data_IF_739319628209
#
_entry.id   IF_739319628209
#
_cell.length_a   1.000
_cell.length_b   1.000
_cell.length_c   1.000
_cell.angle_alpha   90.00
_cell.angle_beta   90.00
_cell.angle_gamma   90.00
#
_symmetry.space_group_name_H-M   'P 1'
#
loop_
_entity.id
_entity.type
_entity.pdbx_description
1 polymer ?
#
# COMPACT_ATOMS: atom_id res chain seq x y z
N UNK A 1 -14.81 -13.54 -16.83
CA UNK A 1 -13.54 -13.49 -16.18
C UNK A 1 -13.72 -11.93 -16.08
N UNK A 2 -12.43 -11.44 -14.92
CA UNK A 2 -12.07 -10.18 -15.34
C UNK A 2 -11.45 -10.08 -16.66
N UNK A 3 -11.58 -9.03 -17.43
CA UNK A 3 -10.58 -8.16 -18.25
C UNK A 3 -9.39 -7.71 -17.80
N UNK A 4 -8.08 -7.64 -17.98
CA UNK A 4 -6.67 -7.43 -18.07
C UNK A 4 -6.20 -6.77 -18.79
N UNK A 5 -5.80 -5.20 -18.67
CA UNK A 5 -5.05 -4.25 -19.23
C UNK A 5 -3.66 -4.73 -19.11
N UNK A 6 -3.23 -4.50 -20.41
CA UNK A 6 -1.80 -4.97 -20.85
C UNK A 6 -1.08 -3.83 -20.71
N UNK A 7 0.22 -3.61 -19.94
CA UNK A 7 0.71 -2.14 -19.82
C UNK A 7 2.43 -2.77 -19.82
N UNK A 8 2.69 -1.47 -20.85
CA UNK A 8 4.40 -1.41 -20.90
C UNK A 8 4.70 0.34 -20.29
N UNK A 9 5.67 -0.24 -19.05
CA UNK A 9 6.84 0.96 -18.71
C UNK A 9 7.94 0.93 -19.88
N UNK A 10 8.08 2.40 -20.50
CA UNK A 10 9.29 2.39 -21.42
C UNK A 10 10.25 3.84 -20.75
N UNK A 11 11.55 3.64 -20.53
CA UNK A 11 12.31 4.57 -19.75
C UNK A 11 13.09 5.37 -21.15
N UNK A 12 12.89 6.55 -21.95
CA UNK A 12 13.67 7.08 -22.69
C UNK A 12 14.74 8.12 -21.95
N UNK A 13 15.96 8.07 -22.58
CA UNK A 13 17.06 8.73 -22.38
C UNK A 13 17.47 8.42 -20.51
N UNK A 14 17.28 7.20 -20.26
CA UNK A 14 17.67 6.49 -18.95
C UNK A 14 18.81 6.52 -18.55
N UNK A 15 19.56 6.93 -17.61
CA UNK A 15 20.77 6.49 -17.39
C UNK A 15 20.57 4.87 -16.77
N UNK A 16 21.84 4.04 -16.64
CA UNK A 16 22.04 3.10 -16.27
C UNK A 16 21.45 2.94 -14.83
N UNK A 17 21.65 3.63 -13.95
CA UNK A 17 21.28 3.53 -12.79
C UNK A 17 20.19 3.67 -12.51
N UNK A 18 19.22 4.93 -13.20
CA UNK A 18 17.97 4.27 -12.97
C UNK A 18 17.23 3.81 -13.81
N UNK A 19 17.69 3.13 -14.74
CA UNK A 19 17.38 1.86 -15.49
C UNK A 19 17.19 0.21 -14.22
N UNK A 20 18.73 0.56 -13.62
CA UNK A 20 19.11 -0.77 -12.47
C UNK A 20 17.78 -0.21 -11.43
N UNK A 21 17.87 0.72 -10.95
CA UNK A 21 16.84 1.01 -10.04
C UNK A 21 15.37 0.51 -10.16
N UNK A 22 14.72 0.80 -10.79
CA UNK A 22 13.47 0.65 -11.51
C UNK A 22 13.56 -1.15 -11.74
N UNK A 23 14.37 -1.95 -12.24
CA UNK A 23 14.93 -3.06 -12.48
C UNK A 23 14.31 -3.68 -10.94
N UNK A 24 15.12 -3.50 -9.91
CA UNK A 24 15.38 -4.08 -8.71
C UNK A 24 13.47 -4.09 -8.37
N UNK A 25 13.02 -2.92 -8.46
CA UNK A 25 11.08 -3.24 -8.26
C UNK A 25 10.68 -4.45 -8.77
N UNK A 26 10.88 -4.04 -9.79
CA UNK A 26 10.11 -5.44 -10.79
C UNK A 26 11.10 -7.06 -10.35
N UNK A 27 12.16 -7.43 -10.32
CA UNK A 27 13.14 -8.41 -10.35
C UNK A 27 12.55 -8.82 -8.96
N UNK A 28 12.08 -8.22 -7.47
CA UNK A 28 12.01 -8.44 -6.28
C UNK A 28 13.30 -7.74 -5.42
N UNK A 29 14.21 -7.66 -6.22
CA UNK A 29 15.45 -6.98 -5.36
C UNK A 29 15.65 -5.54 -4.30
N UNK A 30 15.20 -4.91 -4.62
CA UNK A 30 14.28 -4.04 -4.02
C UNK A 30 13.72 -4.16 -2.73
N UNK A 31 14.55 -3.35 -1.39
CA UNK A 31 14.07 -3.88 -0.38
C UNK A 31 12.54 -3.62 0.39
N UNK A 32 11.40 -4.19 0.20
CA UNK A 32 10.28 -3.98 0.47
C UNK A 32 9.05 -4.32 1.33
N UNK A 33 9.58 -3.77 2.60
CA UNK A 33 8.69 -3.87 3.93
C UNK A 33 7.61 -3.13 4.25
N UNK A 34 6.50 -2.92 3.28
CA UNK A 34 5.21 -2.19 3.69
C UNK A 34 4.63 -2.98 4.24
N UNK A 35 4.31 -4.39 3.90
CA UNK A 35 3.56 -5.14 4.55
C UNK A 35 3.96 -5.62 5.69
N UNK A 36 5.09 -5.73 6.64
CA UNK A 36 6.47 -5.71 7.69
C UNK A 36 5.36 -4.52 8.45
N UNK A 37 6.02 -3.36 8.25
CA UNK A 37 5.43 -2.08 8.90
C UNK A 37 4.23 -1.89 9.04
N UNK A 38 3.45 -2.14 7.85
CA UNK A 38 1.42 -2.09 8.48
C UNK A 38 1.27 -2.86 9.19
N UNK A 39 1.89 -4.10 9.38
CA UNK A 39 1.80 -5.21 10.52
C UNK A 39 1.61 -4.31 11.33
N UNK A 40 3.16 -4.13 11.86
CA UNK A 40 3.67 -3.20 13.37
C UNK A 40 2.48 -2.26 13.40
N UNK A 41 2.43 -1.58 12.75
CA UNK A 41 1.52 -0.20 12.84
C UNK A 41 0.37 -0.26 13.49
N UNK A 42 -0.49 -1.65 12.65
CA UNK A 42 -1.86 -1.83 12.81
C UNK A 42 -1.90 -2.75 14.24
N UNK A 43 -0.53 -3.66 15.09
CA UNK A 43 -0.49 -3.77 16.73
C UNK A 43 -0.71 -2.26 17.38
N UNK A 44 0.03 -1.60 17.07
CA UNK A 44 0.44 -0.10 18.00
C UNK A 44 -0.87 -0.46 17.70
N UNK A 45 -1.75 0.60 16.71
CA UNK A 45 -3.15 1.11 16.58
C UNK A 45 -3.81 0.34 17.13
N UNK A 46 -3.90 -1.21 17.35
CA UNK A 46 -5.11 -2.07 18.42
C UNK A 46 -4.62 -2.11 19.77
N UNK A 47 -3.47 -1.88 20.02
CA UNK A 47 -3.27 -2.09 21.31
C UNK A 47 -3.50 -0.42 21.85
N UNK A 48 -2.99 0.85 21.27
CA UNK A 48 -3.95 2.14 21.71
C UNK A 48 -5.20 2.28 21.60
N UNK A 49 -6.28 1.51 20.52
CA UNK A 49 -7.47 2.01 20.42
C UNK A 49 -8.40 0.87 21.82
N UNK A 50 -7.64 -0.01 22.33
CA UNK A 50 -7.77 -0.96 23.38
C UNK A 50 -7.22 -0.25 24.82
N UNK A 51 -6.69 1.04 24.52
CA UNK A 51 -5.87 1.30 25.91
C UNK A 51 -5.08 0.28 26.84
N UNK A 52 -4.53 -0.49 25.89
CA UNK A 52 -3.11 -1.30 25.87
C UNK A 52 -1.96 -0.22 26.37
N UNK A 53 -2.02 0.67 24.97
CA UNK A 53 -1.08 1.60 25.25
C UNK A 53 -1.84 2.86 25.68
N UNK A 54 -0.79 3.89 25.98
CA UNK A 54 -1.77 5.16 26.43
C UNK A 54 -0.61 6.26 25.84
N UNK A 55 -0.76 7.65 25.75
CA UNK A 55 -0.44 8.94 24.86
C UNK A 55 0.42 9.11 26.26
N UNK A 56 1.37 9.48 25.93
CA UNK A 56 2.41 10.24 26.97
C UNK A 56 2.26 11.30 27.26
N UNK A 57 2.18 11.38 29.03
CA UNK A 57 1.82 13.12 29.24
C UNK A 57 2.17 14.59 28.62
N UNK A 58 3.59 14.48 28.00
CA UNK A 58 4.25 14.92 27.08
C UNK A 58 4.01 15.21 25.57
N UNK A 59 3.13 14.64 25.13
CA UNK A 59 1.88 14.31 23.85
C UNK A 59 1.67 15.59 23.14
N UNK A 60 2.26 16.41 22.25
CA UNK A 60 1.37 17.41 21.74
C UNK A 60 0.26 18.01 21.75
N UNK A 61 -0.73 18.71 22.29
CA UNK A 61 -2.09 18.71 22.12
C UNK A 61 -2.30 19.32 20.89
N UNK A 62 -1.74 19.28 20.36
CA UNK A 62 -1.98 19.90 18.53
C UNK A 62 -2.25 18.46 18.09
N UNK A 63 -1.80 17.07 18.27
CA UNK A 63 -1.83 15.80 17.97
C UNK A 63 -2.86 15.35 18.49
N UNK A 64 -2.83 15.66 19.78
CA UNK A 64 -4.32 14.92 21.08
C UNK A 64 -5.61 15.99 20.54
N UNK A 65 -5.46 17.11 19.78
CA UNK A 65 -6.84 17.88 19.39
C UNK A 65 -7.62 16.71 18.02
N UNK A 66 -6.59 16.59 17.11
CA UNK A 66 -6.31 16.10 15.31
C UNK A 66 -6.85 14.46 15.85
N UNK A 67 -6.30 13.98 16.56
CA UNK A 67 -7.09 12.54 16.84
C UNK A 67 -8.42 12.61 17.54
N UNK A 68 -8.55 13.73 18.26
CA UNK A 68 -10.34 13.77 18.71
C UNK A 68 -11.18 13.44 17.91
N UNK A 69 -10.75 14.44 16.89
CA UNK A 69 -11.74 14.45 15.69
C UNK A 69 -11.50 12.94 14.49
N UNK A 70 -9.93 12.83 14.29
CA UNK A 70 -9.77 11.79 12.83
C UNK A 70 -10.46 10.41 13.90
N UNK A 71 -9.63 10.08 14.93
CA UNK A 71 -9.36 8.55 15.38
C UNK A 71 -10.03 9.25 17.23
N UNK A 72 -11.21 9.06 17.83
CA UNK A 72 -10.96 8.94 19.41
C UNK A 72 -10.64 8.09 19.82
N UNK A 73 -10.79 6.64 19.28
CA UNK A 73 -10.92 6.04 20.29
C UNK A 73 -9.76 5.55 20.77
N UNK A 74 -7.91 6.32 19.96
CA UNK A 74 -6.78 6.39 20.25
C UNK A 74 -6.69 7.18 21.38
N UNK A 75 -7.44 7.80 21.76
CA UNK A 75 -7.31 9.10 23.21
C UNK A 75 -8.45 8.99 23.90
N UNK A 76 -8.01 7.89 25.36
CA UNK A 76 -9.18 7.10 26.16
C UNK A 76 -8.90 8.21 27.21
N UNK A 77 -8.33 9.60 27.02
CA UNK A 77 -8.14 10.34 28.35
C UNK A 77 -7.64 10.10 29.50
N UNK A 78 -6.54 9.20 29.69
CA UNK A 78 -5.19 8.73 30.61
C UNK A 78 -4.01 8.92 29.79
N UNK A 79 -3.03 9.35 30.35
CA UNK A 79 -1.83 9.52 29.61
C UNK A 79 -0.52 8.70 30.41
N UNK A 80 0.37 8.26 30.20
CA UNK A 80 1.66 7.41 30.42
C UNK A 80 2.81 7.98 31.41
N UNK A 81 3.66 7.96 31.57
CA UNK A 81 4.98 8.50 31.64
C UNK A 81 5.88 7.05 31.58
N UNK A 82 5.90 6.36 30.68
CA UNK A 82 7.31 5.55 30.16
C UNK A 82 7.28 5.28 28.99
N UNK A 83 8.69 4.81 28.41
CA UNK A 83 9.15 4.61 27.14
C UNK A 83 8.14 4.05 26.25
N UNK A 84 7.29 3.33 26.36
CA UNK A 84 6.03 2.40 26.04
C UNK A 84 4.82 3.88 25.19
N UNK A 85 5.06 4.84 26.00
CA UNK A 85 4.22 5.49 25.96
C UNK A 85 4.57 6.91 24.94
N UNK A 86 5.80 7.09 25.76
CA UNK A 86 6.75 7.63 24.25
C UNK A 86 6.74 7.35 23.06
N UNK A 87 6.92 6.23 22.73
CA UNK A 87 6.69 5.30 21.51
C UNK A 87 5.54 5.51 21.14
N UNK A 88 4.30 5.49 21.79
CA UNK A 88 2.65 5.24 21.67
C UNK A 88 2.71 6.88 21.02
N UNK A 89 3.04 7.86 21.39
CA UNK A 89 3.13 9.37 21.17
C UNK A 89 3.15 9.32 19.95
N UNK A 90 4.83 8.81 19.40
CA UNK A 90 5.52 9.27 18.61
C UNK A 90 4.36 8.79 17.13
N UNK A 91 4.24 6.95 17.29
CA UNK A 91 3.03 6.60 16.37
C UNK A 91 1.93 7.31 16.38
N UNK A 92 1.17 8.10 17.18
CA UNK A 92 0.15 8.98 17.00
C UNK A 92 0.14 10.13 16.30
N UNK A 93 1.55 10.38 16.35
CA UNK A 93 2.18 11.52 15.47
C UNK A 93 1.85 11.26 13.72
N UNK A 94 3.02 9.97 13.90
CA UNK A 94 3.06 9.79 12.52
C UNK A 94 1.31 8.90 11.86
N UNK A 95 0.73 8.66 12.63
CA UNK A 95 -0.86 8.33 11.88
C UNK A 95 -1.34 9.32 11.63
N UNK A 96 -1.04 10.74 12.36
CA UNK A 96 -1.97 11.47 11.72
C UNK A 96 -1.47 13.03 10.57
N UNK A 97 -0.06 12.78 10.47
CA UNK A 97 1.10 13.64 9.43
C UNK A 97 1.65 13.02 9.22
N UNK A 98 2.37 11.44 9.20
CA UNK A 98 3.11 10.72 9.01
C UNK A 98 2.99 9.62 7.97
N UNK A 99 3.93 9.33 6.95
CA UNK A 99 3.26 8.60 5.46
C UNK A 99 4.53 7.07 5.88
N UNK A 100 4.51 5.52 5.33
CA UNK A 100 5.13 4.88 4.73
C UNK A 100 6.33 5.01 3.53
N UNK A 101 7.06 5.14 3.82
CA UNK A 101 8.21 5.32 2.62
C UNK A 101 9.20 4.04 3.00
N UNK A 102 10.51 3.85 2.06
CA UNK A 102 11.90 2.66 2.01
C UNK A 102 12.44 3.44 3.37
N UNK A 103 12.13 4.83 2.74
CA UNK A 103 13.54 5.49 4.09
C UNK A 103 12.93 5.85 5.86
N UNK A 104 11.65 5.17 5.62
CA UNK A 104 11.48 4.99 7.27
C UNK A 104 11.64 3.99 8.22
N UNK A 105 11.63 3.14 7.10
CA UNK A 105 11.38 1.20 7.77
C UNK A 105 12.22 1.39 9.49
N UNK A 106 13.50 1.97 9.32
CA UNK A 106 14.00 1.38 10.70
C UNK A 106 13.37 2.55 12.52
N UNK A 107 12.75 3.78 11.49
CA UNK A 107 11.67 4.63 12.29
C UNK A 107 10.57 3.83 12.92
N UNK A 108 9.94 2.78 12.23
CA UNK A 108 8.60 2.65 12.38
C UNK A 108 9.03 0.81 13.65
N UNK A 109 10.36 0.50 12.85
CA UNK A 109 11.19 -0.44 13.95
C UNK A 109 11.34 -0.21 15.26
N UNK A 110 11.91 0.89 15.21
CA UNK A 110 12.07 1.99 16.80
C UNK A 110 11.02 2.04 17.69
N UNK A 111 10.11 2.67 17.09
CA UNK A 111 9.02 2.65 17.30
C UNK A 111 7.88 1.41 18.25
N UNK A 112 8.09 0.17 16.98
CA UNK A 112 7.44 -0.98 17.71
C UNK A 112 8.39 -1.60 18.84
N UNK A 113 9.57 -1.54 18.55
CA UNK A 113 10.15 -1.76 19.50
C UNK A 113 10.07 -1.23 21.05
N UNK A 114 10.14 -0.15 20.76
CA UNK A 114 9.99 0.35 22.55
C UNK A 114 8.32 0.99 22.59
N UNK A 115 7.93 0.82 22.30
CA UNK A 115 6.25 0.24 22.79
C UNK A 115 6.07 -1.13 23.31
N UNK A 116 7.20 -1.97 23.52
CA UNK A 116 7.17 -3.58 24.20
C UNK A 116 6.51 -4.71 23.94
N UNK A 117 4.99 -3.81 22.79
CA UNK A 117 4.16 -5.34 22.47
C UNK A 117 4.25 -5.79 21.42
N UNK A 118 5.41 -6.21 20.94
CA UNK A 118 6.13 -7.09 20.00
C UNK A 118 6.56 -8.09 21.06
N UNK A 119 6.52 -8.51 22.50
CA UNK A 119 6.91 -9.43 23.69
C UNK A 119 5.81 -9.67 23.96
N UNK A 120 4.59 -9.40 23.68
CA UNK A 120 3.77 -9.54 24.80
C UNK A 120 2.71 -10.53 24.02
N UNK A 121 2.67 -12.12 24.24
CA UNK A 121 2.03 -13.10 23.86
C UNK A 121 0.04 -12.64 24.30
N UNK A 122 -0.88 -12.79 23.02
CA UNK A 122 -1.99 -12.39 23.72
C UNK A 122 -2.70 -13.34 24.66
N UNK A 123 -2.42 -14.40 25.25
CA UNK A 123 -2.64 -14.99 26.60
C UNK A 123 -2.40 -14.01 27.65
N UNK A 124 -1.18 -13.17 27.24
CA UNK A 124 -0.59 -12.36 28.69
C UNK A 124 -1.45 -11.24 28.82
N UNK A 125 -2.32 -10.95 27.70
CA UNK A 125 -2.69 -9.53 27.80
C UNK A 125 -4.44 -9.90 28.65
N UNK A 126 -4.96 -8.37 29.72
CA UNK A 126 -5.50 -8.67 30.44
C UNK A 126 -6.89 -9.07 30.19
N UNK A 127 -7.99 -9.72 30.68
CA UNK A 127 -9.34 -9.92 29.87
C UNK A 127 -9.88 -8.79 29.33
N UNK A 128 -10.23 -7.75 30.19
CA UNK A 128 -10.55 -6.31 30.11
C UNK A 128 -10.01 -5.70 28.33
N UNK A 129 -8.83 -6.16 27.84
CA UNK A 129 -7.94 -5.42 26.84
C UNK A 129 -8.28 -6.33 25.64
N UNK A 130 -7.75 -7.57 26.00
CA UNK A 130 -8.25 -8.67 24.73
C UNK A 130 -9.99 -8.45 24.84
N UNK A 131 -10.64 -8.57 25.46
CA UNK A 131 -12.46 -8.26 25.04
C UNK A 131 -12.77 -7.09 24.16
N UNK A 132 -11.96 -5.90 24.24
CA UNK A 132 -11.74 -5.17 23.96
C UNK A 132 -10.96 -5.19 22.48
N UNK A 133 -10.24 -5.52 22.34
CA UNK A 133 -9.13 -6.31 20.92
C UNK A 133 -10.25 -7.26 20.21
N UNK A 134 -11.01 -8.14 20.69
CA UNK A 134 -11.19 -8.90 20.26
C UNK A 134 -13.20 -8.46 19.41
N UNK A 135 -13.38 -7.42 20.42
CA UNK A 135 -14.62 -6.82 19.74
C UNK A 135 -14.06 -5.80 18.59
N UNK A 136 -13.12 -4.70 18.90
CA UNK A 136 -12.74 -4.00 17.31
C UNK A 136 -11.74 -5.06 16.02
N UNK A 137 -11.70 -6.53 16.54
CA UNK A 137 -11.24 -7.21 15.46
C UNK A 137 -12.31 -7.69 14.57
N UNK A 138 -13.65 -7.91 15.10
CA UNK A 138 -14.65 -8.34 14.09
C UNK A 138 -14.89 -7.29 13.33
N UNK A 139 -14.76 -6.42 13.42
CA UNK A 139 -15.00 -5.10 12.91
C UNK A 139 -14.21 -4.70 12.05
N UNK A 140 -12.58 -4.77 12.21
CA UNK A 140 -11.58 -4.56 11.38
C UNK A 140 -10.45 -6.06 10.81
N UNK A 141 -11.16 -7.36 10.84
CA UNK A 141 -10.15 -8.15 10.58
C UNK A 141 -10.44 -8.70 8.79
N UNK A 142 -11.65 -8.08 8.21
CA UNK A 142 -12.25 -8.23 6.89
C UNK A 142 -10.82 -7.16 5.95
N UNK A 143 -10.28 -6.49 7.21
CA UNK A 143 -9.52 -5.10 6.46
C UNK A 143 -8.38 -5.12 6.93
N UNK A 144 -8.03 -5.82 7.43
CA UNK A 144 -6.47 -6.14 7.95
C UNK A 144 -6.30 -7.54 7.11
N UNK A 145 -7.02 -8.46 7.13
CA UNK A 145 -6.35 -9.28 5.46
C UNK A 145 -6.44 -8.40 4.08
N UNK A 146 -5.55 -8.79 3.61
CA UNK A 146 -5.10 -7.98 2.02
C UNK A 146 -5.70 -8.71 0.78
N UNK A 147 -7.04 -8.24 0.17
CA UNK A 147 -7.76 -8.87 -0.68
C UNK A 147 -6.54 -10.44 -1.31
N UNK A 148 -5.55 -10.64 -1.40
CA UNK A 148 -5.20 -11.65 -2.10
C UNK A 148 -5.92 -13.54 -1.90
N UNK A 149 -6.65 -13.40 -2.52
CA UNK A 149 -7.41 -14.68 -2.68
C UNK A 149 -7.10 -15.93 -1.64
N UNK A 150 -6.10 -16.46 -1.72
CA UNK A 150 -5.54 -17.43 -1.17
C UNK A 150 -5.47 -17.10 0.46
N UNK A 151 -4.56 -15.92 0.45
CA UNK A 151 -4.91 -15.21 2.05
C UNK A 151 -6.16 -14.74 2.52
N UNK A 152 -6.75 -14.26 1.77
CA UNK A 152 -8.15 -14.53 2.32
C UNK A 152 -8.98 -15.39 3.09
N UNK A 153 -9.36 -16.20 2.12
CA UNK A 153 -9.75 -17.44 2.93
C UNK A 153 -9.26 -18.28 4.18
N UNK A 154 -7.58 -18.03 4.12
CA UNK A 154 -6.94 -18.56 5.09
C UNK A 154 -7.18 -17.57 6.09
N UNK A 155 -7.23 -16.25 6.21
CA UNK A 155 -7.27 -15.45 7.42
C UNK A 155 -8.57 -15.61 7.68
N UNK A 156 -9.30 -15.27 7.12
CA UNK A 156 -10.84 -15.54 7.85
C UNK A 156 -10.74 -16.36 8.87
N UNK A 157 -9.89 -17.44 9.04
CA UNK A 157 -10.47 -18.42 10.12
C UNK A 157 -9.29 -17.80 11.09
N UNK A 158 -8.17 -17.12 11.32
CA UNK A 158 -7.37 -16.91 11.71
C UNK A 158 -7.82 -15.82 13.20
N UNK A 159 -8.52 -16.22 14.23
CA UNK A 159 -8.59 -15.53 14.95
C UNK A 159 -7.19 -14.26 15.52
N UNK A 160 -7.57 -13.32 16.09
CA UNK A 160 -7.08 -12.40 17.11
C UNK A 160 -5.66 -12.82 17.47
N UNK A 161 -5.94 -13.79 18.53
CA UNK A 161 -5.17 -14.64 19.09
C UNK A 161 -3.78 -15.02 18.26
N UNK A 162 -4.19 -15.67 17.26
CA UNK A 162 -3.13 -16.26 16.46
C UNK A 162 -2.51 -15.30 15.19
N UNK A 163 -3.03 -14.29 14.80
CA UNK A 163 -2.65 -12.93 14.34
C UNK A 163 -1.88 -12.16 15.04
N UNK A 164 -2.13 -11.77 16.49
CA UNK A 164 -1.14 -11.50 17.45
C UNK A 164 0.30 -11.94 17.82
N UNK A 165 -0.39 -13.57 17.98
CA UNK A 165 0.85 -13.94 17.98
C UNK A 165 2.06 -14.24 17.01
N UNK A 166 1.75 -13.79 15.50
CA UNK A 166 2.39 -14.26 14.70
C UNK A 166 3.67 -12.71 14.67
N UNK A 167 4.71 -13.19 15.23
CA UNK A 167 6.08 -12.30 15.34
C UNK A 167 6.55 -11.90 13.96
N UNK A 168 6.60 -10.45 14.29
CA UNK A 168 7.24 -9.62 12.62
C UNK A 168 8.75 -9.74 13.89
N UNK A 169 9.41 -10.58 14.03
CA UNK A 169 11.13 -10.88 14.40
C UNK A 169 12.06 -10.20 13.86
N UNK A 170 11.87 -10.49 12.46
CA UNK A 170 13.25 -10.29 11.50
C UNK A 170 12.72 -9.30 10.71
N UNK A 171 13.32 -8.42 9.86
CA UNK A 171 12.88 -8.28 8.24
C UNK A 171 12.73 -8.95 7.32
N UNK A 172 11.16 -8.56 7.00
CA UNK A 172 10.93 -9.56 5.89
C UNK A 172 11.43 -8.58 4.63
N UNK A 173 11.62 -8.98 3.54
CA UNK A 173 11.46 -8.26 1.97
C UNK A 173 9.97 -9.06 1.58
N UNK A 174 9.05 -8.16 1.23
CA UNK A 174 7.67 -8.42 1.21
C UNK A 174 7.48 -8.55 -1.19
N UNK A 175 8.85 -8.15 -0.99
CA UNK A 175 9.28 -7.99 -3.18
C UNK A 175 9.59 -9.90 -3.21
N UNK A 176 8.72 -9.97 -4.61
CA UNK A 176 9.06 -11.24 -4.78
C UNK A 176 9.31 -10.94 -6.04
N UNK A 177 10.27 -11.72 -7.15
CA UNK A 177 10.58 -11.95 -8.19
C UNK A 177 9.02 -12.34 -9.19
N UNK A 178 8.84 -11.02 -10.49
CA UNK A 178 7.92 -10.86 -11.29
C UNK A 178 6.68 -10.31 -10.31
N UNK A 179 6.94 -9.59 -9.58
CA UNK A 179 5.37 -8.98 -9.16
C UNK A 179 6.08 -7.47 -8.32
N UNK A 180 5.78 -6.59 -9.35
CA UNK A 180 5.32 -5.17 -9.51
C UNK A 180 4.49 -4.59 -8.18
N UNK A 181 5.26 -4.36 -6.85
CA UNK A 181 4.28 -3.65 -5.86
C UNK A 181 4.58 -2.15 -5.78
N UNK A 182 3.69 -1.26 -6.42
CA UNK A 182 3.61 0.12 -6.90
C UNK A 182 3.97 1.16 -5.87
N UNK A 183 3.12 0.09 -4.23
CA UNK A 183 3.49 1.29 -3.77
C UNK A 183 5.02 1.18 -2.85
N UNK A 184 5.64 0.61 -3.33
CA UNK A 184 7.11 1.14 -3.24
C UNK A 184 7.63 2.60 -3.76
N UNK A 185 7.04 2.81 -4.86
CA UNK A 185 7.31 4.51 -5.32
C UNK A 185 6.58 5.10 -5.17
N UNK A 186 5.76 5.32 -4.21
CA UNK A 186 5.31 6.74 -3.80
C UNK A 186 4.87 6.32 -1.84
N UNK A 187 5.22 7.42 -0.96
CA UNK A 187 4.78 7.27 0.07
C UNK A 187 3.25 7.37 0.30
N UNK A 188 2.75 6.39 1.37
CA UNK A 188 1.54 6.26 1.73
C UNK A 188 1.12 6.67 3.23
N UNK A 189 0.20 7.45 3.36
CA UNK A 189 0.27 7.81 4.30
C UNK A 189 -0.48 6.96 5.69
N UNK A 190 -0.41 6.96 6.95
CA UNK A 190 0.14 5.61 7.72
C UNK A 190 -1.14 5.49 7.97
N UNK A 191 -2.17 6.47 8.29
CA UNK A 191 -3.54 6.16 8.17
C UNK A 191 -4.26 4.94 7.45
N UNK A 192 -4.08 5.77 6.05
CA UNK A 192 -4.45 4.58 5.06
C UNK A 192 -4.06 3.37 5.20
N UNK A 193 -3.13 2.91 5.36
CA UNK A 193 -2.38 1.88 5.78
C UNK A 193 -3.42 1.17 6.79
N UNK A 194 -3.13 2.10 7.92
CA UNK A 194 -3.60 0.84 9.55
C UNK A 194 -5.50 1.13 9.34
N UNK A 195 -6.00 2.07 8.80
CA UNK A 195 -7.31 2.21 8.79
C UNK A 195 -8.58 2.40 7.28
N UNK A 196 -8.53 0.92 7.30
CA UNK A 196 -8.93 0.37 5.79
C UNK A 196 -10.53 0.19 5.24
N UNK A 197 -11.62 0.87 6.21
CA UNK A 197 -12.98 0.84 6.25
C UNK A 197 -13.46 2.03 7.02
N UNK A 198 -14.24 3.01 5.73
CA UNK A 198 -15.23 4.22 6.06
C UNK A 198 -16.36 3.01 6.47
N UNK A 199 -16.86 2.68 7.67
CA UNK A 199 -18.10 2.01 7.82
C UNK A 199 -18.81 2.97 8.55
N UNK A 200 -19.60 3.46 8.32
CA UNK A 200 -20.85 4.30 8.90
C UNK A 200 -20.94 2.91 10.20
N UNK A 201 -20.40 3.43 11.46
CA UNK A 201 -21.49 2.36 12.61
C UNK A 201 -22.32 3.09 12.80
N UNK A 202 -23.55 1.97 12.61
CA UNK A 202 -24.86 2.61 13.22
C UNK A 202 -24.74 1.79 14.31
N UNK A 203 -23.99 2.80 15.74
CA UNK A 203 -24.87 2.73 17.12
C UNK A 203 -26.06 2.56 17.11
N UNK A 204 -27.04 2.09 17.43
CA UNK A 204 -28.24 1.60 18.20
C UNK A 204 -29.33 2.93 18.31
N UNK A 205 -28.13 3.96 19.13
CA UNK A 205 -28.68 5.25 19.85
C UNK A 205 -28.69 6.27 19.15
N UNK A 206 -28.39 6.13 17.49
CA UNK A 206 -28.89 7.06 16.99
C UNK A 206 -27.51 8.42 16.64
N UNK A 207 -26.09 7.97 17.48
CA UNK A 207 -24.96 8.43 17.45
C UNK A 207 -24.07 7.74 16.25
N UNK A 208 -24.32 8.44 14.63
CA UNK A 208 -22.99 8.13 14.09
C UNK A 208 -22.06 8.16 14.34
N UNK A 209 -20.88 7.84 14.93
CA UNK A 209 -18.97 7.63 15.38
C UNK A 209 -18.67 7.00 14.37
N UNK A 210 -18.08 8.44 13.29
CA UNK A 210 -17.08 7.91 12.46
C UNK A 210 -16.00 7.11 13.19
N UNK A 211 -16.18 5.72 12.84
CA UNK A 211 -15.53 4.98 13.55
C UNK A 211 -13.61 5.54 13.02
N UNK A 212 -13.60 6.09 11.48
CA UNK A 212 -12.48 6.49 10.56
C UNK A 212 -13.06 7.90 9.49
N UNK A 213 -12.64 8.99 9.30
CA UNK A 213 -13.21 9.47 8.69
C UNK A 213 -11.78 9.82 7.46
N UNK A 214 -11.09 8.36 7.12
CA UNK A 214 -9.72 8.70 6.48
C UNK A 214 -10.23 7.58 5.31
N UNK A 215 -9.87 8.57 4.05
CA UNK A 215 -9.97 7.48 2.81
C UNK A 215 -9.49 5.87 3.22
N UNK A 216 -10.49 5.11 2.15
CA UNK A 216 -10.10 3.43 2.50
C UNK A 216 -8.57 3.22 1.66
N UNK A 217 -8.01 2.41 1.65
CA UNK A 217 -6.88 1.89 1.10
C UNK A 217 -7.33 1.68 -0.56
N UNK A 218 -8.07 1.14 -0.44
CA UNK A 218 -8.92 1.44 -2.07
C UNK A 218 -9.05 1.85 -2.75
N UNK A 219 -9.73 3.32 -2.04
CA UNK A 219 -10.06 4.58 -2.50
C UNK A 219 -8.49 5.39 -3.02
N UNK A 220 -7.42 5.25 -2.18
CA UNK A 220 -6.29 5.65 -2.23
C UNK A 220 -5.79 5.82 -3.58
N UNK A 221 -5.57 3.86 -3.72
CA UNK A 221 -4.76 3.66 -4.58
C UNK A 221 -5.23 3.69 -6.13
N UNK A 222 -7.15 3.37 -5.95
CA UNK A 222 -7.57 3.86 -7.40
C UNK A 222 -7.44 5.49 -7.96
N UNK A 223 -7.45 6.36 -6.32
CA UNK A 223 -6.88 7.72 -7.23
C UNK A 223 -5.81 7.87 -7.59
N UNK A 224 -4.62 7.31 -6.98
CA UNK A 224 -3.15 7.63 -7.16
C UNK A 224 -2.44 6.92 -8.21
N UNK A 225 -3.35 5.32 -8.87
CA UNK A 225 -2.54 4.90 -9.76
C UNK A 225 -3.42 4.43 -10.75
N UNK A 226 -4.74 5.32 -10.97
CA UNK A 226 -6.06 4.94 -11.63
C UNK A 226 -6.56 3.10 -10.96
N UNK A 227 -5.92 2.52 -10.44
CA UNK A 227 -6.36 0.83 -10.13
C UNK A 227 -6.28 1.00 -9.30
N UNK A 228 -7.15 0.06 -8.82
CA UNK A 228 -7.42 -0.61 -7.61
C UNK A 228 -6.03 -1.55 -6.84
N UNK A 229 -6.10 -2.58 -7.67
CA UNK A 229 -4.65 -3.31 -7.78
C UNK A 229 -3.19 -2.49 -7.68
N UNK A 230 -2.17 -3.23 -6.41
CA UNK A 230 -1.12 -2.17 -6.48
C UNK A 230 -0.27 -3.24 -6.42
N UNK A 231 -0.40 -4.09 -6.46
CA UNK A 231 0.85 -5.55 -6.75
C UNK A 231 0.07 -6.29 -8.24
N UNK A 232 0.99 -6.60 -8.69
CA UNK A 232 0.63 -7.07 -10.09
C UNK A 232 1.89 -8.00 -10.50
N UNK A 233 1.80 -8.79 -11.65
CA UNK A 233 2.34 -9.69 -12.22
C UNK A 233 3.23 -8.74 -12.86
N UNK A 234 4.57 -9.46 -13.45
CA UNK A 234 5.52 -8.57 -14.18
C UNK A 234 6.47 -9.00 -14.75
N UNK A 235 6.97 -8.55 -15.85
CA UNK A 235 8.17 -9.38 -16.81
C UNK A 235 9.02 -8.43 -18.06
N UNK A 236 9.86 -8.66 -18.33
CA UNK A 236 11.00 -7.74 -18.46
C UNK A 236 10.59 -8.21 -20.14
N UNK A 237 10.20 -6.84 -21.28
CA UNK A 237 9.95 -7.00 -22.13
C UNK A 237 11.41 -7.05 -23.04
N UNK A 238 12.67 -6.21 -22.56
CA UNK A 238 13.88 -6.21 -23.23
C UNK A 238 14.21 -6.11 -22.63
N UNK A 239 16.20 -5.60 -23.15
CA UNK A 239 17.12 -5.64 -21.92
C UNK A 239 17.38 -4.11 -21.92
N UNK A 240 16.51 -2.98 -22.34
CA UNK A 240 16.94 -1.92 -22.45
C UNK A 240 16.02 -0.85 -21.85
N UNK A 241 15.54 -1.39 -20.18
CA UNK A 241 14.47 -0.96 -19.57
C UNK A 241 13.05 -0.43 -20.13
N UNK A 242 12.68 -1.50 -20.52
CA UNK A 242 11.09 -1.63 -20.96
C UNK A 242 10.28 -3.19 -19.94
N UNK A 243 9.57 -2.86 -19.38
CA UNK A 243 8.62 -3.81 -18.42
C UNK A 243 7.48 -3.95 -18.60
N UNK A 244 6.74 -5.03 -18.80
CA UNK A 244 5.42 -5.52 -19.29
C UNK A 244 4.80 -5.18 -17.63
N UNK A 245 3.00 -5.51 -17.23
CA UNK A 245 2.80 -5.79 -16.54
C UNK A 245 1.26 -5.70 -16.63
N UNK A 246 0.58 -6.72 -16.18
CA UNK A 246 -1.11 -6.45 -16.20
C UNK A 246 -1.52 -5.81 -15.56
N UNK A 247 -3.02 -5.24 -15.27
CA UNK A 247 -3.67 -3.96 -14.31
C UNK A 247 -5.51 -4.91 -14.80
N UNK A 248 -5.88 -4.75 -13.49
CA UNK A 248 -7.09 -5.36 -13.37
C UNK A 248 -8.24 -3.94 -14.34
N UNK A 249 -8.49 -4.83 -15.33
CA UNK A 249 -9.81 -3.88 -15.58
C UNK A 249 -9.26 -1.75 -16.72
N UNK A 250 -8.24 -1.47 -15.93
CA UNK A 250 -8.12 -0.04 -16.24
C UNK A 250 -6.46 -0.01 -16.07
N UNK A 251 -5.67 0.90 -17.06
CA UNK A 251 -4.46 0.97 -17.04
C UNK A 251 -4.32 1.68 -16.12
N UNK A 252 -2.75 1.26 -15.68
CA UNK A 252 -2.04 2.35 -14.30
C UNK A 252 -1.35 3.76 -14.90
N UNK A 253 -2.39 4.71 -14.40
CA UNK A 253 -2.39 6.07 -14.89
C UNK A 253 -0.85 6.52 -13.62
N UNK A 254 -0.40 7.71 -14.24
CA UNK A 254 0.57 8.68 -13.46
C UNK A 254 2.04 7.78 -13.34
N UNK A 255 2.00 6.45 -13.88
CA UNK A 255 3.21 6.25 -13.65
C UNK A 255 4.76 6.98 -14.25
N UNK A 256 3.99 7.52 -15.43
CA UNK A 256 4.73 8.66 -16.39
C UNK A 256 5.54 10.06 -15.48
N UNK A 257 5.01 9.96 -14.19
CA UNK A 257 4.96 10.78 -13.36
C UNK A 257 6.13 10.78 -11.79
N UNK A 258 5.38 9.82 -11.86
CA UNK A 258 5.62 8.93 -10.08
C UNK A 258 7.08 8.67 -10.49
N UNK A 259 7.30 7.75 -11.34
CA UNK A 259 8.89 7.02 -11.36
C UNK A 259 10.10 8.12 -11.52
N UNK A 260 9.85 9.22 -12.36
CA UNK A 260 10.79 10.71 -11.89
C UNK A 260 10.90 10.56 -10.38
N UNK A 261 9.99 11.49 -9.82
CA UNK A 261 9.52 11.35 -8.80
C UNK A 261 10.81 10.26 -7.75
N UNK A 262 10.17 9.12 -7.80
CA UNK A 262 11.19 8.40 -7.16
C UNK A 262 12.31 7.71 -7.48
N UNK A 263 12.65 7.79 -8.70
CA UNK A 263 14.26 8.12 -8.85
C UNK A 263 15.07 9.04 -8.37
N UNK A 264 14.31 10.40 -8.57
CA UNK A 264 14.95 11.48 -8.03
C UNK A 264 15.08 11.48 -6.14
N UNK A 265 14.06 10.83 -5.47
CA UNK A 265 14.11 10.45 -4.78
C UNK A 265 14.77 9.59 -4.04
N UNK A 266 15.59 8.57 -4.60
CA UNK A 266 16.54 7.34 -4.28
C UNK A 266 17.94 7.94 -4.68
N UNK A 267 18.26 8.32 -6.06
CA UNK A 267 19.39 8.55 -6.58
C UNK A 267 20.06 9.79 -6.36
N UNK A 268 18.97 10.83 -5.88
CA UNK A 268 19.97 12.27 -5.45
C UNK A 268 20.20 13.20 -6.35
N UNK A 269 19.68 12.31 -7.90
CA UNK A 269 20.10 13.57 -9.05
C UNK A 269 18.99 13.96 -9.99
N UNK A 270 18.84 15.11 -10.59
CA UNK A 270 17.54 14.99 -11.08
C UNK A 270 18.02 14.92 -13.32
N UNK A 271 17.57 14.26 -13.75
CA UNK A 271 17.64 13.69 -15.01
C UNK A 271 16.73 14.70 -15.58
N UNK A 272 16.86 15.81 -15.79
CA UNK A 272 15.87 16.84 -16.91
C UNK A 272 15.75 16.30 -18.54
N UNK A 273 16.48 15.03 -18.90
CA UNK A 273 16.36 14.10 -20.07
C UNK A 273 15.47 13.04 -19.86
N UNK A 274 15.46 12.57 -18.83
CA UNK A 274 14.51 11.55 -18.61
C UNK A 274 12.72 11.72 -18.88
N UNK A 275 12.48 10.44 -19.73
CA UNK A 275 11.21 10.68 -20.16
C UNK A 275 10.46 9.17 -19.67
N UNK A 276 9.27 9.16 -19.64
CA UNK A 276 8.62 7.86 -19.17
C UNK A 276 7.07 7.44 -19.63
N UNK A 277 7.74 6.24 -20.40
CA UNK A 277 6.14 6.09 -21.58
C UNK A 277 5.53 5.07 -20.79
N UNK A 278 3.89 5.18 -20.50
CA UNK A 278 2.98 4.24 -20.37
C UNK A 278 2.10 3.68 -21.12
N UNK A 279 2.59 2.21 -22.45
CA UNK A 279 1.99 2.23 -23.53
C UNK A 279 0.54 1.07 -22.94
N UNK A 280 -0.28 0.95 -23.41
CA UNK A 280 -1.53 0.20 -22.40
C UNK A 280 -2.52 -0.58 -23.37
N UNK A 281 -3.17 -1.60 -23.56
CA UNK A 281 -4.20 -2.49 -24.47
C UNK A 281 -5.12 -2.78 -23.98
N UNK A 282 -6.35 -3.10 -23.99
CA UNK A 282 -7.24 -4.15 -22.82
C UNK A 282 -8.43 -4.46 -24.69
N UNK A 283 -8.29 -5.72 -25.17
CA UNK A 283 -8.96 -5.80 -26.14
C UNK A 283 -10.64 -6.29 -25.62
N UNK A 284 -11.03 -6.60 -24.76
CA UNK A 284 -12.26 -6.21 -24.46
C UNK A 284 -12.98 -5.55 -24.32
N UNK A 285 -12.44 -4.26 -23.76
CA UNK A 285 -13.26 -3.21 -23.60
C UNK A 285 -12.81 -2.42 -24.72
N UNK A 286 -11.81 -2.98 -25.26
CA UNK A 286 -11.83 -2.33 -27.18
C UNK A 286 -10.80 -0.51 -27.37
N UNK A 287 -9.67 -0.69 -26.26
CA UNK A 287 -9.13 0.60 -25.89
C UNK A 287 -7.77 0.37 -26.09
N UNK A 288 -6.70 1.31 -26.59
CA UNK A 288 -5.42 1.33 -26.10
C UNK A 288 -4.96 2.52 -26.02
N UNK A 289 -3.61 2.87 -25.89
CA UNK A 289 -2.78 3.99 -25.08
C UNK A 289 -1.42 4.21 -25.15
N UNK A 290 -1.30 5.95 -24.88
CA UNK A 290 0.31 5.73 -24.55
C UNK A 290 0.08 7.12 -23.73
N UNK A 291 0.27 7.06 -22.35
CA UNK A 291 0.22 8.07 -21.04
C UNK A 291 -1.38 8.22 -20.65
N UNK A 292 -1.71 9.55 -21.31
CA UNK A 292 -2.78 10.24 -21.18
C UNK A 292 -4.01 10.07 -22.20
N UNK A 293 -3.19 9.67 -23.61
CA UNK A 293 -3.27 9.82 -24.69
C UNK A 293 -4.65 8.06 -24.87
N UNK A 294 -5.94 8.18 -25.64
CA UNK A 294 -6.65 7.36 -25.61
C UNK A 294 -6.80 6.81 -26.76
N UNK A 295 -6.98 5.92 -27.32
CA UNK A 295 -7.11 5.04 -29.22
C UNK A 295 -8.17 3.91 -28.60
N UNK A 296 -9.10 4.43 -30.14
CA UNK A 296 -9.59 2.52 -30.02
C UNK A 296 -9.15 1.62 -30.66
N UNK A 297 -9.12 0.29 -29.76
CA UNK A 297 -8.44 -1.02 -30.06
C UNK A 297 -9.59 -1.75 -30.86
N UNK A 298 -9.60 -1.84 -31.94
CA UNK A 298 -10.03 -2.70 -33.04
C UNK A 298 -9.39 -4.10 -33.72
N UNK A 299 -9.31 -4.86 -33.09
CA UNK A 299 -9.06 -6.13 -34.28
C UNK A 299 -9.44 -6.87 -35.21
N UNK A 300 -8.84 -6.52 -36.14
CA UNK A 300 -8.99 -6.70 -37.36
C UNK A 300 -8.83 -8.09 -37.72
N UNK A 301 -9.81 -9.28 -38.32
CA UNK A 301 -9.86 -10.68 -38.38
C UNK A 301 -10.15 -10.17 -39.57
N UNK A 302 -8.81 -10.33 -40.50
CA UNK A 302 -8.93 -10.57 -41.89
C UNK A 302 -9.39 -12.79 -42.26
N UNK A 303 -10.01 -12.57 -43.60
CA UNK A 303 -10.47 -13.79 -43.77
C UNK A 303 -9.57 -15.18 -43.90
N UNK A 304 -7.96 -14.44 -44.30
CA UNK A 304 -6.96 -15.46 -44.06
C UNK A 304 -5.99 -15.96 -43.05
N UNK A 305 -7.05 -16.02 -41.83
CA UNK A 305 -5.88 -16.07 -40.17
C UNK A 305 -4.98 -15.10 -40.44
N UNK A 306 -4.48 -13.84 -40.94
CA UNK A 306 -3.42 -13.03 -40.74
C UNK A 306 -4.55 -11.97 -39.91
N UNK A 307 -3.58 -12.07 -38.35
CA UNK A 307 -4.03 -11.50 -37.40
C UNK A 307 -3.29 -10.03 -37.74
N UNK A 308 -3.61 -8.92 -38.15
CA UNK A 308 -3.18 -7.62 -38.39
C UNK A 308 -3.76 -7.51 -36.65
N UNK A 309 -2.54 -7.07 -35.57
CA UNK A 309 -2.47 -6.42 -34.32
C UNK A 309 -3.58 -5.71 -33.99
N UNK A 310 -4.23 -4.65 -34.82
CA UNK A 310 -4.74 -3.06 -34.82
C UNK A 310 -4.26 -2.46 -33.65
N UNK A 311 -3.14 -2.73 -33.19
CA UNK A 311 -2.54 -2.24 -31.92
C UNK A 311 -2.10 -0.86 -32.55
N UNK A 312 -1.98 0.41 -32.39
CA UNK A 312 -1.15 1.15 -32.34
C UNK A 312 0.16 1.63 -32.51
N UNK A 313 0.92 1.66 -33.51
CA UNK A 313 2.39 1.67 -33.78
C UNK A 313 3.28 1.62 -32.43
N UNK A 314 2.90 3.08 -31.38
CA UNK A 314 4.09 3.22 -30.49
C UNK A 314 3.41 2.16 -29.25
N UNK A 315 2.14 1.35 -29.28
CA UNK A 315 1.44 0.45 -28.25
C UNK A 315 2.89 -0.30 -28.68
N UNK A 316 2.54 -0.76 -30.21
CA UNK A 316 3.23 -2.21 -30.42
C UNK A 316 4.92 -1.97 -30.45
N UNK A 317 5.55 -1.14 -30.60
CA UNK A 317 7.22 -0.65 -29.97
C UNK A 317 7.03 -0.83 -28.93
N UNK A 318 6.40 -0.42 -27.63
CA UNK A 318 6.35 -0.25 -26.42
C UNK A 318 6.36 -1.78 -25.78
N UNK A 319 5.46 -2.60 -26.41
CA UNK A 319 5.32 -4.69 -26.28
C UNK A 319 6.36 -5.54 -27.19
N UNK A 320 7.56 -4.84 -27.82
CA UNK A 320 8.35 -5.34 -28.76
C UNK A 320 7.99 -6.23 -29.89
N UNK A 321 6.64 -5.80 -30.24
CA UNK A 321 6.22 -6.49 -31.35
C UNK A 321 6.69 -5.92 -32.43
#
# INVERSE_FOLDING_TARGET
MANYCANALVLHNATEAEINLVESVFDGTFVNRIDEMTWKLRKIFLAGACGLLLPHKSTDTAVIDLLKEACPLLIKGRFGDSEASLAYSEFLALFINGELKPGHYDEIDSIYHRTGIHNVYFGDIPIRYRKAMKRLWKDCSETYFDQNRRTYEFNQKIGIDAWWSHQVAAPINSAKEEKFDMRVLTPVPVRVLVSNKVEEHYSGHGRITPFFSTMSKFFYYKQLFGNKMYVTDAWRITGDGSWSFDSAWSPVRELSEIIPEFLKDHLGEENEDLSVDIAYFEGGMGFQGVNDDVYDYVCIYDEDDDSDSGLHPDVQTAFGY
#
